data_IF_764514337202
#
_entry.id   IF_764514337202
#
_cell.length_a   1.000
_cell.length_b   1.000
_cell.length_c   1.000
_cell.angle_alpha   90.00
_cell.angle_beta   90.00
_cell.angle_gamma   90.00
#
_symmetry.space_group_name_H-M   'P 1'
#
loop_
_entity.id
_entity.type
_entity.pdbx_description
1 polymer ?
2 polymer ?
3 polymer ?
#
loop_
_entity_poly.entity_id
_entity_poly.type
_entity_poly.pdbx_seq_one_letter_code
_entity_poly.pdbx_strand_id
2 'polydeoxyribonucleotide' '(DG)(DA)(DT)(DT)(DC)(DT)(DG)(DC)(DA)(DT)(DG)(DG)(DA)(DT)(DT)' ?
3 'polydeoxyribonucleotide' '(DC)(DA)(DA)(DT)(DC)(DC)(DA)(DT)(DG)(DC)(DA)(DG)(DA)(DA)(DT)' ?
#
# COMPACT_ATOMS: atom_id res chain seq x y z
N UNK A 5 -4.94 2.71 -13.98
CA UNK A 5 -5.36 4.11 -13.86
C UNK A 5 -6.31 4.45 -15.01
N UNK A 6 -7.16 3.48 -15.36
CA UNK A 6 -8.23 3.67 -16.34
C UNK A 6 -9.49 3.64 -15.49
N UNK A 7 -9.35 4.06 -14.25
CA UNK A 7 -10.44 4.04 -13.27
C UNK A 7 -11.62 5.01 -13.44
N UNK A 8 -12.81 4.53 -13.09
CA UNK A 8 -14.07 5.32 -13.10
C UNK A 8 -14.54 5.30 -11.66
N UNK A 9 -14.84 6.44 -11.06
CA UNK A 9 -15.02 6.55 -9.61
C UNK A 9 -16.35 7.16 -9.21
N UNK A 10 -16.86 6.67 -8.08
CA UNK A 10 -18.04 7.18 -7.40
C UNK A 10 -17.66 7.47 -5.96
N UNK A 11 -17.95 8.69 -5.49
CA UNK A 11 -17.59 9.06 -4.12
C UNK A 11 -18.50 8.33 -3.15
N UNK A 12 -17.91 7.63 -2.17
CA UNK A 12 -18.66 6.98 -1.10
C UNK A 12 -18.78 7.87 0.15
N UNK A 13 -17.68 8.45 0.61
CA UNK A 13 -17.71 9.39 1.71
C UNK A 13 -16.42 10.21 1.73
N UNK A 14 -16.45 11.31 2.48
CA UNK A 14 -15.32 12.21 2.57
C UNK A 14 -15.30 12.80 3.98
N UNK A 15 -14.11 13.00 4.53
CA UNK A 15 -14.03 13.53 5.89
C UNK A 15 -12.93 14.57 5.99
N UNK A 16 -13.25 15.71 6.59
CA UNK A 16 -12.25 16.72 6.90
C UNK A 16 -11.52 16.27 8.16
N UNK A 17 -10.21 16.08 8.06
CA UNK A 17 -9.46 15.51 9.16
C UNK A 17 -9.40 16.47 10.34
N UNK A 18 -9.84 15.99 11.51
CA UNK A 18 -9.78 16.73 12.76
C UNK A 18 -8.53 16.32 13.54
N UNK A 19 -8.36 16.91 14.74
CA UNK A 19 -7.14 16.66 15.51
C UNK A 19 -7.00 15.19 15.90
N UNK A 20 -8.10 14.55 16.32
CA UNK A 20 -8.01 13.16 16.75
C UNK A 20 -7.84 12.20 15.59
N UNK A 21 -8.22 12.61 14.37
CA UNK A 21 -8.07 11.76 13.20
C UNK A 21 -6.60 11.54 12.85
N UNK A 22 -5.77 12.56 13.05
CA UNK A 22 -4.33 12.44 12.81
C UNK A 22 -3.54 12.30 14.10
N UNK A 23 -4.22 12.02 15.21
CA UNK A 23 -3.57 11.98 16.51
C UNK A 23 -2.93 10.64 16.78
N UNK A 24 -2.47 10.49 18.03
CA UNK A 24 -1.76 9.28 18.43
C UNK A 24 -2.67 8.07 18.53
N UNK A 25 -4.00 8.26 18.54
CA UNK A 25 -4.90 7.12 18.66
C UNK A 25 -4.86 6.23 17.43
N UNK A 26 -4.50 6.77 16.28
CA UNK A 26 -4.39 5.94 15.09
C UNK A 26 -5.70 5.42 14.55
N UNK A 27 -6.75 6.25 14.56
CA UNK A 27 -8.03 5.88 13.98
C UNK A 27 -8.64 7.11 13.35
N UNK A 28 -9.46 6.90 12.32
CA UNK A 28 -10.11 7.98 11.59
C UNK A 28 -11.62 7.79 11.70
N UNK A 29 -12.33 8.84 12.07
CA UNK A 29 -13.79 8.79 12.14
C UNK A 29 -14.36 9.06 10.75
N UNK A 30 -15.43 8.36 10.40
CA UNK A 30 -16.09 8.62 9.12
C UNK A 30 -17.50 9.12 9.34
N UNK A 31 -18.04 9.94 8.44
CA UNK A 31 -19.39 10.47 8.62
C UNK A 31 -20.42 9.35 8.65
N UNK A 32 -21.23 9.32 9.72
CA UNK A 32 -22.13 8.19 9.93
C UNK A 32 -23.09 8.01 8.77
N UNK A 33 -23.62 9.11 8.24
CA UNK A 33 -24.63 9.01 7.18
C UNK A 33 -24.09 8.32 5.95
N UNK A 34 -23.01 8.88 5.39
CA UNK A 34 -22.45 8.32 4.16
C UNK A 34 -21.84 6.96 4.42
N UNK A 35 -21.23 6.77 5.60
CA UNK A 35 -20.66 5.47 5.91
C UNK A 35 -21.73 4.39 5.92
N UNK A 36 -22.90 4.69 6.49
CA UNK A 36 -23.98 3.72 6.49
C UNK A 36 -24.53 3.50 5.09
N UNK A 37 -24.68 4.57 4.32
CA UNK A 37 -25.35 4.48 3.02
C UNK A 37 -24.48 3.80 1.98
N UNK A 38 -23.20 4.19 1.88
CA UNK A 38 -22.33 3.79 0.78
C UNK A 38 -21.28 2.74 1.16
N UNK A 39 -20.73 2.81 2.36
CA UNK A 39 -19.73 1.84 2.83
C UNK A 39 -20.38 0.48 3.10
N UNK A 40 -19.62 -0.62 3.04
CA UNK A 40 -20.26 -1.92 3.25
C UNK A 40 -21.03 -1.94 4.57
N UNK A 41 -22.10 -2.72 4.58
CA UNK A 41 -22.95 -2.78 5.76
C UNK A 41 -22.26 -3.58 6.84
N UNK A 42 -22.23 -3.03 8.05
CA UNK A 42 -21.58 -3.67 9.18
C UNK A 42 -22.65 -4.26 10.10
N UNK A 43 -22.61 -5.57 10.31
CA UNK A 43 -23.55 -6.26 11.17
C UNK A 43 -22.90 -6.75 12.47
N UNK A 44 -21.69 -6.27 12.77
CA UNK A 44 -21.06 -6.70 14.00
C UNK A 44 -20.07 -5.67 14.53
N UNK A 45 -19.90 -5.63 15.84
CA UNK A 45 -18.91 -4.73 16.44
C UNK A 45 -17.50 -5.16 16.08
N UNK A 46 -17.32 -6.45 15.78
CA UNK A 46 -16.03 -6.94 15.32
C UNK A 46 -15.58 -6.18 14.07
N UNK A 47 -16.52 -5.79 13.22
CA UNK A 47 -16.21 -5.02 12.04
C UNK A 47 -15.73 -5.92 10.93
N UNK A 48 -15.18 -5.30 9.88
CA UNK A 48 -14.58 -6.04 8.79
C UNK A 48 -13.23 -5.42 8.49
N UNK A 49 -12.46 -6.10 7.64
CA UNK A 49 -11.17 -5.60 7.19
C UNK A 49 -11.33 -5.16 5.74
N UNK A 50 -10.98 -3.93 5.46
CA UNK A 50 -11.17 -3.38 4.13
C UNK A 50 -9.82 -2.88 3.64
N UNK A 51 -9.64 -2.89 2.32
CA UNK A 51 -8.41 -2.37 1.76
C UNK A 51 -8.79 -1.46 0.59
N UNK A 52 -8.14 -0.30 0.55
CA UNK A 52 -8.42 0.75 -0.43
C UNK A 52 -7.12 1.22 -1.06
N UNK A 53 -7.11 1.33 -2.39
CA UNK A 53 -5.92 1.68 -3.16
C UNK A 53 -5.91 3.16 -3.53
N UNK A 54 -4.74 3.74 -3.56
CA UNK A 54 -4.61 5.14 -3.86
C UNK A 54 -5.06 5.39 -5.24
N UNK A 55 -5.77 6.46 -5.41
CA UNK A 55 -6.26 6.80 -6.70
C UNK A 55 -5.15 7.17 -7.61
N UNK A 56 -4.14 7.81 -7.09
CA UNK A 56 -3.04 8.27 -7.91
C UNK A 56 -1.87 7.32 -8.00
N UNK A 57 -2.00 6.16 -7.40
CA UNK A 57 -0.90 5.24 -7.31
C UNK A 57 -1.29 3.84 -7.19
N UNK A 58 -0.33 2.96 -7.22
CA UNK A 58 -0.60 1.56 -7.04
C UNK A 58 -0.45 1.05 -5.62
N UNK A 59 -0.29 2.00 -4.72
CA UNK A 59 -0.20 1.82 -3.32
C UNK A 59 -1.51 1.42 -2.83
N UNK A 60 -1.57 0.37 -2.04
CA UNK A 60 -2.82 -0.10 -1.48
C UNK A 60 -2.68 -0.12 0.02
N UNK A 61 -3.77 0.18 0.74
CA UNK A 61 -3.74 0.23 2.19
C UNK A 61 -4.82 -0.65 2.81
N UNK A 62 -4.50 -1.26 3.95
CA UNK A 62 -5.45 -2.14 4.62
C UNK A 62 -5.78 -1.57 6.00
N UNK A 63 -7.07 -1.38 6.24
CA UNK A 63 -7.60 -0.82 7.47
C UNK A 63 -8.67 -1.76 8.00
N UNK A 64 -9.10 -1.49 9.23
CA UNK A 64 -10.21 -2.19 9.85
C UNK A 64 -11.38 -1.22 9.93
N UNK A 65 -12.49 -1.57 9.29
CA UNK A 65 -13.67 -0.72 9.25
C UNK A 65 -14.67 -1.27 10.24
N UNK A 66 -14.84 -0.57 11.37
CA UNK A 66 -15.72 -1.06 12.43
C UNK A 66 -16.52 0.10 12.96
N UNK A 67 -17.44 -0.20 13.88
CA UNK A 67 -18.28 0.81 14.50
C UNK A 67 -18.29 0.61 16.01
N UNK A 68 -18.45 1.73 16.71
CA UNK A 68 -18.68 1.74 18.15
C UNK A 68 -20.16 1.96 18.39
N UNK A 69 -20.60 1.59 19.58
CA UNK A 69 -21.97 1.83 20.01
C UNK A 69 -22.02 3.20 20.67
N UNK A 70 -22.98 4.03 20.25
CA UNK A 70 -23.10 5.38 20.78
C UNK A 70 -24.57 5.71 20.92
N UNK A 71 -24.98 6.06 22.13
CA UNK A 71 -26.41 6.30 22.42
C UNK A 71 -27.13 5.02 22.03
N UNK A 72 -28.20 5.08 21.24
CA UNK A 72 -28.87 3.90 20.70
C UNK A 72 -28.46 3.59 19.27
N UNK A 73 -27.56 4.39 18.71
CA UNK A 73 -27.07 4.21 17.35
C UNK A 73 -25.57 3.93 17.38
N UNK A 74 -24.82 4.44 16.39
CA UNK A 74 -23.45 4.02 16.19
C UNK A 74 -22.56 5.20 15.84
N UNK A 75 -21.25 4.99 16.00
CA UNK A 75 -20.21 5.87 15.49
C UNK A 75 -19.27 5.03 14.64
N UNK A 76 -19.00 5.46 13.42
CA UNK A 76 -18.22 4.64 12.50
C UNK A 76 -16.76 5.08 12.50
N UNK A 77 -15.84 4.12 12.50
CA UNK A 77 -14.43 4.43 12.60
C UNK A 77 -13.62 3.48 11.72
N UNK A 78 -12.47 4.00 11.28
CA UNK A 78 -11.51 3.31 10.43
C UNK A 78 -10.23 3.24 11.25
N UNK A 79 -9.94 2.07 11.83
CA UNK A 79 -8.84 1.85 12.75
C UNK A 79 -7.52 1.58 12.02
N UNK A 80 -6.43 1.76 12.77
CA UNK A 80 -5.07 1.48 12.30
C UNK A 80 -4.67 2.43 11.17
N UNK A 81 -4.90 3.73 11.42
CA UNK A 81 -4.54 4.79 10.48
C UNK A 81 -3.29 5.55 10.86
N UNK A 82 -2.47 5.02 11.77
CA UNK A 82 -1.29 5.74 12.20
C UNK A 82 -0.24 5.94 11.13
N UNK A 83 0.23 4.85 10.54
CA UNK A 83 1.24 4.98 9.50
C UNK A 83 0.66 5.65 8.27
N UNK A 84 -0.63 5.48 7.99
CA UNK A 84 -1.23 6.13 6.84
C UNK A 84 -1.06 7.65 6.92
N UNK A 85 -1.43 8.22 8.07
CA UNK A 85 -1.27 9.65 8.27
C UNK A 85 0.20 10.04 8.32
N UNK A 86 1.01 9.25 9.04
CA UNK A 86 2.41 9.61 9.21
C UNK A 86 3.11 9.62 7.87
N UNK A 87 2.92 8.55 7.10
CA UNK A 87 3.56 8.38 5.80
C UNK A 87 3.16 9.43 4.77
N UNK A 88 1.87 9.73 4.74
CA UNK A 88 1.33 10.70 3.83
C UNK A 88 1.41 12.12 4.38
N UNK A 89 1.85 12.27 5.63
CA UNK A 89 2.03 13.59 6.21
C UNK A 89 0.75 14.39 6.29
N UNK A 90 -0.36 13.72 6.58
CA UNK A 90 -1.65 14.38 6.65
C UNK A 90 -1.75 15.22 7.93
N UNK A 91 -2.16 16.47 7.77
CA UNK A 91 -2.32 17.42 8.86
C UNK A 91 -3.81 17.65 9.11
N UNK A 92 -4.10 18.51 10.09
CA UNK A 92 -5.48 18.88 10.36
C UNK A 92 -6.02 19.65 9.16
N UNK A 93 -7.25 19.34 8.77
CA UNK A 93 -7.86 20.02 7.65
C UNK A 93 -7.59 19.37 6.31
N UNK A 94 -6.76 18.34 6.26
CA UNK A 94 -6.61 17.61 5.01
C UNK A 94 -7.86 16.77 4.78
N UNK A 95 -7.99 16.24 3.58
CA UNK A 95 -9.22 15.55 3.21
C UNK A 95 -8.92 14.10 2.90
N UNK A 96 -9.72 13.22 3.49
CA UNK A 96 -9.67 11.80 3.18
C UNK A 96 -10.96 11.51 2.43
N UNK A 97 -10.82 11.20 1.14
CA UNK A 97 -11.95 10.92 0.27
C UNK A 97 -11.86 9.46 -0.14
N UNK A 98 -12.98 8.77 -0.07
CA UNK A 98 -13.07 7.35 -0.38
C UNK A 98 -13.98 7.16 -1.58
N UNK A 99 -13.50 6.44 -2.60
CA UNK A 99 -14.22 6.23 -3.85
C UNK A 99 -14.60 4.76 -4.02
N UNK A 100 -15.15 4.43 -5.19
CA UNK A 100 -15.60 3.07 -5.48
C UNK A 100 -15.41 2.78 -6.96
N UNK A 101 -15.10 1.53 -7.27
CA UNK A 101 -14.90 1.09 -8.64
C UNK A 101 -16.29 0.70 -9.13
N UNK A 102 -16.64 1.15 -10.33
CA UNK A 102 -18.01 0.84 -10.83
C UNK A 102 -18.48 -0.61 -11.12
N UNK A 103 -17.68 -1.41 -11.81
CA UNK A 103 -18.02 -2.82 -12.01
C UNK A 103 -17.73 -3.72 -10.81
N UNK A 104 -16.74 -3.35 -10.08
CA UNK A 104 -16.43 -4.09 -8.94
C UNK A 104 -16.38 -3.10 -7.84
N UNK A 105 -16.80 -3.49 -6.64
CA UNK A 105 -16.75 -2.59 -5.52
C UNK A 105 -15.38 -2.69 -4.88
N UNK A 106 -14.38 -2.18 -5.56
CA UNK A 106 -13.03 -2.23 -5.12
C UNK A 106 -12.85 -0.87 -4.64
N UNK A 107 -12.47 -0.76 -3.38
CA UNK A 107 -12.41 0.54 -2.73
C UNK A 107 -11.18 1.41 -2.94
N UNK A 108 -11.21 2.17 -4.02
CA UNK A 108 -10.18 3.13 -4.25
C UNK A 108 -10.53 4.21 -3.34
N UNK A 109 -9.56 4.58 -2.56
CA UNK A 109 -9.86 5.54 -1.59
C UNK A 109 -8.77 6.45 -1.04
N UNK A 110 -8.25 7.39 -1.84
CA UNK A 110 -7.11 8.21 -1.39
C UNK A 110 -7.25 9.71 -1.02
N UNK A 111 -6.37 10.08 -0.08
CA UNK A 111 -6.17 11.40 0.47
C UNK A 111 -5.23 12.21 -0.40
N UNK A 112 -4.77 13.33 0.13
CA UNK A 112 -3.96 14.26 -0.63
C UNK A 112 -4.89 15.37 -1.12
N UNK A 113 -5.94 15.66 -0.36
CA UNK A 113 -6.91 16.67 -0.60
C UNK A 113 -7.65 16.37 -1.88
N UNK A 114 -7.03 16.43 -3.02
CA UNK A 114 -7.88 16.06 -4.14
C UNK A 114 -9.13 16.93 -4.27
N UNK A 115 -10.28 16.39 -3.86
CA UNK A 115 -11.55 17.10 -3.98
C UNK A 115 -12.71 16.15 -4.24
N UNK D 2 8.62 -12.50 11.50
CA UNK D 2 9.38 -11.35 11.98
C UNK D 2 8.67 -10.06 11.58
N UNK D 3 7.46 -10.22 11.06
CA UNK D 3 6.64 -9.14 10.56
C UNK D 3 5.87 -8.36 11.62
N UNK D 4 5.13 -7.33 11.21
CA UNK D 4 4.41 -6.56 12.22
C UNK D 4 3.38 -7.44 12.91
N UNK D 5 2.74 -8.34 12.16
CA UNK D 5 1.75 -9.23 12.76
C UNK D 5 2.32 -10.58 13.24
N UNK D 6 3.65 -10.72 13.23
CA UNK D 6 4.26 -12.00 13.58
C UNK D 6 4.15 -13.10 12.56
N UNK D 7 4.78 -12.93 11.41
CA UNK D 7 4.80 -13.97 10.40
C UNK D 7 6.26 -14.32 10.10
N UNK D 8 6.59 -15.59 9.84
CA UNK D 8 7.99 -15.84 9.56
C UNK D 8 8.26 -15.53 8.10
N UNK D 9 9.34 -14.81 7.81
CA UNK D 9 9.65 -14.53 6.42
C UNK D 9 11.11 -14.84 6.15
N UNK D 10 11.37 -15.31 4.93
CA UNK D 10 12.71 -15.68 4.47
C UNK D 10 13.14 -14.65 3.43
N UNK D 11 14.37 -14.17 3.53
CA UNK D 11 14.82 -13.14 2.61
C UNK D 11 15.04 -13.75 1.24
N UNK D 12 14.42 -13.15 0.23
CA UNK D 12 14.62 -13.61 -1.14
C UNK D 12 15.79 -12.88 -1.77
N UNK D 13 15.83 -11.56 -1.66
CA UNK D 13 16.94 -10.79 -2.20
C UNK D 13 17.01 -9.45 -1.48
N UNK D 14 18.11 -8.76 -1.71
CA UNK D 14 18.35 -7.46 -1.09
C UNK D 14 19.12 -6.63 -2.09
N UNK D 15 18.83 -5.33 -2.12
CA UNK D 15 19.52 -4.43 -3.04
C UNK D 15 19.85 -3.13 -2.31
N UNK D 16 21.10 -2.70 -2.42
CA UNK D 16 21.49 -1.39 -1.95
C UNK D 16 21.09 -0.38 -3.02
N UNK D 17 20.26 0.59 -2.66
CA UNK D 17 19.68 1.45 -3.69
C UNK D 17 20.77 2.30 -4.34
N UNK D 18 20.86 2.20 -5.66
CA UNK D 18 21.82 3.02 -6.40
C UNK D 18 21.16 4.35 -6.77
N UNK D 19 21.84 5.15 -7.58
CA UNK D 19 21.27 6.43 -8.00
C UNK D 19 20.14 6.23 -9.01
N UNK D 20 20.32 5.30 -9.95
CA UNK D 20 19.29 5.07 -10.96
C UNK D 20 18.09 4.32 -10.40
N UNK D 21 18.25 3.60 -9.28
CA UNK D 21 17.10 2.99 -8.62
C UNK D 21 16.18 4.03 -8.00
N UNK D 22 16.75 5.15 -7.54
CA UNK D 22 15.96 6.25 -7.00
C UNK D 22 15.80 7.38 -8.00
N UNK D 23 16.15 7.14 -9.27
CA UNK D 23 16.15 8.19 -10.27
C UNK D 23 14.80 8.40 -10.96
N UNK D 24 14.84 9.28 -11.96
CA UNK D 24 13.62 9.67 -12.67
C UNK D 24 13.09 8.57 -13.58
N UNK D 25 13.91 7.57 -13.90
CA UNK D 25 13.45 6.48 -14.75
C UNK D 25 12.41 5.62 -14.04
N UNK D 26 12.39 5.61 -12.72
CA UNK D 26 11.34 4.93 -11.98
C UNK D 26 11.37 3.42 -12.03
N UNK D 27 12.55 2.82 -11.98
CA UNK D 27 12.65 1.37 -11.92
C UNK D 27 13.81 0.98 -11.03
N UNK D 28 13.70 -0.21 -10.44
CA UNK D 28 14.70 -0.75 -9.54
C UNK D 28 15.20 -2.05 -10.15
N UNK D 29 16.50 -2.19 -10.28
CA UNK D 29 17.10 -3.41 -10.81
C UNK D 29 17.27 -4.39 -9.66
N UNK D 30 17.07 -5.65 -9.93
CA UNK D 30 17.29 -6.59 -8.85
C UNK D 30 18.47 -7.49 -9.16
N UNK D 31 19.20 -7.95 -8.13
CA UNK D 31 20.35 -8.83 -8.39
C UNK D 31 19.93 -10.11 -9.09
N UNK D 32 20.57 -10.39 -10.22
CA UNK D 32 20.11 -11.48 -11.10
C UNK D 32 20.17 -12.83 -10.39
N UNK D 33 21.21 -13.06 -9.59
CA UNK D 33 21.39 -14.36 -8.95
C UNK D 33 20.19 -14.67 -8.04
N UNK D 34 19.93 -13.77 -7.09
CA UNK D 34 18.85 -14.00 -6.14
C UNK D 34 17.50 -13.93 -6.83
N UNK D 35 17.33 -13.01 -7.77
CA UNK D 35 16.04 -12.87 -8.46
C UNK D 35 15.68 -14.16 -9.19
N UNK D 36 16.66 -14.78 -9.85
CA UNK D 36 16.39 -16.06 -10.50
C UNK D 36 16.15 -17.15 -9.47
N UNK D 37 16.95 -17.17 -8.39
CA UNK D 37 16.92 -18.31 -7.49
C UNK D 37 15.63 -18.37 -6.66
N UNK D 38 15.33 -17.29 -5.95
CA UNK D 38 14.15 -17.25 -5.07
C UNK D 38 12.85 -16.65 -5.61
N UNK D 39 12.94 -15.56 -6.38
CA UNK D 39 11.76 -14.91 -6.89
C UNK D 39 11.10 -15.76 -7.98
N UNK D 40 9.84 -15.49 -8.32
CA UNK D 40 9.12 -16.34 -9.29
C UNK D 40 9.84 -16.49 -10.62
N UNK D 41 9.58 -17.61 -11.27
CA UNK D 41 10.18 -17.89 -12.57
C UNK D 41 9.51 -17.06 -13.66
N UNK D 42 10.31 -16.35 -14.44
CA UNK D 42 9.82 -15.58 -15.58
C UNK D 42 10.22 -16.28 -16.87
N UNK D 43 9.22 -16.64 -17.66
CA UNK D 43 9.46 -17.27 -18.96
C UNK D 43 9.10 -16.33 -20.11
N UNK D 44 8.93 -15.04 -19.85
CA UNK D 44 8.53 -14.10 -20.87
C UNK D 44 9.03 -12.70 -20.55
N UNK D 45 9.21 -11.90 -21.60
CA UNK D 45 9.62 -10.52 -21.46
C UNK D 45 8.53 -9.74 -20.72
N UNK D 46 7.27 -10.04 -21.02
CA UNK D 46 6.16 -9.33 -20.38
C UNK D 46 6.30 -9.24 -18.87
N UNK D 47 6.87 -10.26 -18.25
CA UNK D 47 7.03 -10.26 -16.82
C UNK D 47 5.76 -10.73 -16.14
N UNK D 48 5.69 -10.48 -14.84
CA UNK D 48 4.51 -10.77 -14.06
C UNK D 48 4.19 -9.55 -13.22
N UNK D 49 3.04 -9.60 -12.56
CA UNK D 49 2.61 -8.54 -11.66
C UNK D 49 2.81 -9.04 -10.24
N UNK D 50 3.48 -8.24 -9.42
CA UNK D 50 3.81 -8.67 -8.07
C UNK D 50 3.25 -7.66 -7.10
N UNK D 51 2.95 -8.14 -5.89
CA UNK D 51 2.43 -7.31 -4.82
C UNK D 51 3.27 -7.59 -3.58
N UNK D 52 3.68 -6.51 -2.90
CA UNK D 52 4.54 -6.61 -1.74
C UNK D 52 3.95 -5.78 -0.62
N UNK D 53 3.79 -6.38 0.55
CA UNK D 53 3.27 -5.68 1.71
C UNK D 53 4.43 -5.30 2.63
N UNK D 54 4.35 -4.10 3.19
CA UNK D 54 5.41 -3.62 4.08
C UNK D 54 5.57 -4.57 5.25
N UNK D 55 6.81 -4.77 5.67
CA UNK D 55 7.07 -5.59 6.85
C UNK D 55 6.54 -4.88 8.10
N UNK D 56 6.76 -3.57 8.18
CA UNK D 56 6.35 -2.83 9.36
C UNK D 56 4.90 -2.38 9.31
N UNK D 57 4.28 -2.30 8.13
CA UNK D 57 2.95 -1.72 8.03
C UNK D 57 2.09 -2.48 7.01
N UNK D 58 0.82 -2.07 6.93
CA UNK D 58 -0.17 -2.58 5.98
C UNK D 58 -0.08 -1.89 4.61
N UNK D 59 1.02 -1.19 4.36
CA UNK D 59 1.23 -0.55 3.08
C UNK D 59 1.77 -1.59 2.10
N UNK D 60 0.93 -1.86 1.12
CA UNK D 60 1.15 -2.77 0.01
C UNK D 60 1.33 -1.96 -1.27
N UNK D 61 2.18 -2.50 -2.13
CA UNK D 61 2.50 -1.89 -3.41
C UNK D 61 2.47 -2.95 -4.49
N UNK D 62 2.13 -2.51 -5.70
CA UNK D 62 2.02 -3.40 -6.83
C UNK D 62 3.02 -2.93 -7.88
N UNK D 63 3.91 -3.83 -8.30
CA UNK D 63 4.97 -3.50 -9.23
C UNK D 63 4.92 -4.51 -10.37
N UNK D 64 5.64 -4.25 -11.46
CA UNK D 64 5.77 -5.24 -12.52
C UNK D 64 7.19 -5.79 -12.51
N UNK D 65 7.29 -7.10 -12.34
CA UNK D 65 8.57 -7.79 -12.24
C UNK D 65 8.89 -8.40 -13.59
N UNK D 66 9.86 -7.81 -14.30
CA UNK D 66 10.17 -8.24 -15.65
C UNK D 66 11.69 -8.30 -15.82
N UNK D 67 12.11 -8.79 -16.99
CA UNK D 67 13.52 -8.89 -17.33
C UNK D 67 13.76 -8.36 -18.74
N UNK D 68 14.95 -7.79 -18.91
CA UNK D 68 15.46 -7.33 -20.19
C UNK D 68 16.43 -8.38 -20.73
N UNK D 69 16.70 -8.30 -22.02
CA UNK D 69 17.71 -9.16 -22.61
C UNK D 69 19.05 -8.41 -22.56
N UNK D 70 20.08 -9.09 -22.10
CA UNK D 70 21.43 -8.51 -21.96
C UNK D 70 22.42 -9.60 -22.35
N UNK D 71 23.30 -9.27 -23.30
CA UNK D 71 24.20 -10.27 -23.90
C UNK D 71 23.30 -11.37 -24.47
N UNK D 72 23.53 -12.64 -24.15
CA UNK D 72 22.63 -13.71 -24.55
C UNK D 72 21.71 -14.13 -23.43
N UNK D 73 21.79 -13.48 -22.26
CA UNK D 73 20.96 -13.81 -21.12
C UNK D 73 20.06 -12.64 -20.76
N UNK D 74 19.84 -12.42 -19.47
CA UNK D 74 18.81 -11.49 -19.04
C UNK D 74 19.29 -10.66 -17.85
N UNK D 75 18.62 -9.52 -17.67
CA UNK D 75 18.79 -8.61 -16.54
C UNK D 75 17.44 -8.41 -15.87
N UNK D 76 17.38 -8.56 -14.55
CA UNK D 76 16.10 -8.51 -13.86
C UNK D 76 15.82 -7.12 -13.29
N UNK D 77 14.57 -6.67 -13.44
CA UNK D 77 14.16 -5.33 -13.03
C UNK D 77 12.74 -5.35 -12.47
N UNK D 78 12.48 -4.39 -11.60
CA UNK D 78 11.18 -4.17 -10.99
C UNK D 78 10.75 -2.76 -11.41
N UNK D 79 9.77 -2.68 -12.30
CA UNK D 79 9.27 -1.42 -12.87
C UNK D 79 8.20 -0.81 -12.03
N UNK D 80 7.94 0.47 -12.26
CA UNK D 80 6.95 1.31 -11.58
C UNK D 80 7.10 1.58 -10.11
N UNK D 81 8.28 1.97 -9.70
CA UNK D 81 8.51 2.18 -8.28
C UNK D 81 9.09 3.55 -8.11
N UNK D 82 8.28 4.54 -8.42
CA UNK D 82 8.70 5.94 -8.31
C UNK D 82 8.01 6.73 -7.22
N UNK D 83 6.80 6.28 -6.90
CA UNK D 83 5.99 6.83 -5.83
C UNK D 83 6.35 6.00 -4.62
N UNK D 84 6.93 4.83 -4.87
CA UNK D 84 7.35 3.97 -3.78
C UNK D 84 8.58 4.58 -3.16
N UNK D 85 9.54 5.03 -3.96
CA UNK D 85 10.67 5.73 -3.36
C UNK D 85 10.23 7.06 -2.77
N UNK D 86 9.41 7.82 -3.50
CA UNK D 86 9.01 9.15 -3.02
C UNK D 86 8.20 9.04 -1.74
N UNK D 87 7.32 8.03 -1.65
CA UNK D 87 6.51 7.86 -0.46
C UNK D 87 7.37 7.42 0.71
N UNK D 88 8.25 6.44 0.47
CA UNK D 88 9.11 5.97 1.55
C UNK D 88 10.33 6.84 1.77
N UNK D 89 10.53 7.86 0.93
CA UNK D 89 11.66 8.77 1.10
C UNK D 89 13.00 8.07 1.03
N UNK D 90 13.15 7.11 0.13
CA UNK D 90 14.39 6.37 0.03
C UNK D 90 15.46 7.23 -0.63
N UNK D 91 16.62 7.31 0.01
CA UNK D 91 17.72 8.13 -0.48
C UNK D 91 18.78 7.22 -1.07
N UNK D 92 19.86 7.83 -1.55
CA UNK D 92 20.96 7.05 -2.08
C UNK D 92 21.58 6.25 -0.94
N UNK D 93 21.88 4.98 -1.20
CA UNK D 93 22.48 4.13 -0.21
C UNK D 93 21.53 3.37 0.69
N UNK D 94 20.22 3.56 0.56
CA UNK D 94 19.25 2.83 1.36
C UNK D 94 19.11 1.39 0.84
N UNK D 95 18.43 0.56 1.63
CA UNK D 95 18.31 -0.85 1.34
C UNK D 95 16.85 -1.21 1.09
N UNK D 96 16.60 -1.92 0.00
CA UNK D 96 15.30 -2.47 -0.33
C UNK D 96 15.43 -3.98 -0.17
N UNK D 97 14.73 -4.52 0.82
CA UNK D 97 14.82 -5.93 1.11
C UNK D 97 13.48 -6.58 0.78
N UNK D 98 13.52 -7.69 0.06
CA UNK D 98 12.33 -8.41 -0.36
C UNK D 98 12.36 -9.76 0.34
N UNK D 99 11.29 -10.10 1.04
CA UNK D 99 11.17 -11.34 1.80
C UNK D 99 10.01 -12.16 1.19
N UNK D 100 9.69 -13.27 1.86
CA UNK D 100 8.58 -14.14 1.45
C UNK D 100 7.94 -14.72 2.71
N UNK D 101 6.61 -14.77 2.70
CA UNK D 101 5.83 -15.35 3.79
C UNK D 101 5.66 -16.84 3.48
N UNK D 102 5.60 -17.69 4.50
CA UNK D 102 5.48 -19.10 4.26
C UNK D 102 4.37 -19.39 3.38
N UNK D 103 3.44 -18.44 3.26
CA UNK D 103 2.24 -18.61 2.44
C UNK D 103 2.43 -18.28 0.97
N UNK D 104 3.68 -18.05 0.56
CA UNK D 104 3.98 -17.72 -0.82
C UNK D 104 3.74 -16.24 -1.12
N UNK D 105 3.41 -15.46 -0.09
CA UNK D 105 3.17 -14.06 -0.26
C UNK D 105 4.42 -13.24 0.01
N UNK D 106 4.67 -12.30 -0.88
CA UNK D 106 5.77 -11.40 -0.80
C UNK D 106 5.70 -10.27 0.13
N UNK D 107 6.82 -9.83 0.59
CA UNK D 107 6.92 -8.74 1.55
C UNK D 107 8.16 -7.91 1.24
N UNK D 108 8.11 -6.62 1.54
CA UNK D 108 9.23 -5.71 1.33
C UNK D 108 9.54 -4.97 2.63
N UNK D 109 10.72 -4.33 2.68
CA UNK D 109 11.18 -3.66 3.89
C UNK D 109 11.53 -2.21 3.65
N UNK D 110 12.53 -1.93 2.80
CA UNK D 110 12.95 -0.57 2.44
C UNK D 110 13.40 0.25 3.66
N UNK D 111 14.40 -0.31 4.35
CA UNK D 111 15.00 0.36 5.48
C UNK D 111 16.22 1.15 4.98
N UNK D 112 16.45 2.32 5.56
CA UNK D 112 17.68 3.04 5.30
C UNK D 112 17.81 4.27 6.16
N UNK D 113 19.05 4.60 6.53
CA UNK D 113 19.30 5.71 7.43
C UNK D 113 20.66 6.34 7.14
#
# INVERSE_FOLDING_TARGET
MSTFDNKKLRVLCEKELKNSDVGSLGRIVLPKRDAEANLPKLSDKEGIVVQMRDVFSMQSWSFKYKFWSNNKSRMYVLENTGEFVKQNGAEIGDFLTIYEDESKNLYFAMNGNSGLEHHHHHH
MSTFDNKKLRVLCEKELKNSDVGSLGRIVLPKRDAEANLPKLSDKEGIVVQMRDVFSMQSWSFKYKFWSNNKSRMYVLENTGEFVKQNGAEIGDFLTIYEDESKNLYFAMNGNSGLEHHHHHH
#
